data_IF_356566639281
#
_entry.id   IF_356566639281
#
_cell.length_a   1.000
_cell.length_b   1.000
_cell.length_c   1.000
_cell.angle_alpha   90.00
_cell.angle_beta   90.00
_cell.angle_gamma   90.00
#
_symmetry.space_group_name_H-M   'P 1'
#
loop_
_entity.id
_entity.type
_entity.pdbx_description
1 polymer ?
#
# COMPACT_ATOMS: atom_id res chain seq x y z
N UNK A 1 -4.85 4.67 0.17
CA UNK A 1 -5.71 5.57 0.30
C UNK A 1 -5.63 6.97 0.10
N UNK A 2 -6.54 7.82 -0.44
CA UNK A 2 -6.06 8.99 -0.71
C UNK A 2 -7.10 10.17 0.02
N UNK A 3 -6.32 11.22 0.71
CA UNK A 3 -6.88 12.25 1.88
C UNK A 3 -6.45 13.94 0.74
N UNK A 4 -7.64 14.39 0.42
CA UNK A 4 -7.20 15.67 -0.24
C UNK A 4 -7.82 16.76 0.91
N UNK A 5 -7.53 17.75 0.95
CA UNK A 5 -7.69 18.66 1.65
C UNK A 5 -7.15 20.45 0.78
N UNK A 6 -8.10 21.46 0.66
CA UNK A 6 -7.40 22.42 0.24
C UNK A 6 -7.78 23.37 0.74
N UNK A 7 -7.03 24.58 0.47
CA UNK A 7 -6.65 26.04 1.33
C UNK A 7 -6.95 26.87 -0.13
N UNK A 8 -7.06 28.44 -0.02
CA UNK A 8 -7.33 28.87 -0.98
C UNK A 8 -6.35 29.31 -2.30
N UNK A 9 -5.32 28.66 -1.88
CA UNK A 9 -4.05 28.36 -3.17
C UNK A 9 -3.60 27.43 -3.21
N UNK A 10 -3.49 26.18 -2.72
CA UNK A 10 -2.80 25.06 -2.79
C UNK A 10 -3.80 24.20 -2.54
N UNK A 11 -3.34 22.80 -3.00
CA UNK A 11 -4.79 21.50 -3.05
C UNK A 11 -3.07 20.35 -2.37
N UNK A 12 -3.62 19.95 -1.11
CA UNK A 12 -2.86 19.00 -0.20
C UNK A 12 -3.25 17.54 -0.47
N UNK A 13 -2.62 16.41 -0.82
CA UNK A 13 -2.91 14.95 -0.99
C UNK A 13 -2.29 14.73 0.05
N UNK A 14 -2.86 13.06 0.86
CA UNK A 14 -2.01 12.36 1.50
C UNK A 14 -2.59 11.08 0.56
N UNK A 15 -1.24 10.38 0.03
CA UNK A 15 -1.42 9.07 -0.53
C UNK A 15 -0.20 8.35 0.18
N UNK A 16 -1.38 7.05 0.26
CA UNK A 16 -0.98 5.64 1.11
C UNK A 16 -1.51 4.80 -0.09
N UNK A 17 -0.46 4.02 -0.09
CA UNK A 17 -0.58 2.84 -0.82
C UNK A 17 -0.88 1.49 0.05
N UNK A 18 -2.39 1.21 -0.57
CA UNK A 18 -3.64 0.21 0.31
C UNK A 18 -1.98 -1.11 0.23
N UNK A 19 -2.28 -1.82 1.31
CA UNK A 19 -1.55 -3.08 1.71
C UNK A 19 -0.17 -3.11 1.05
N UNK A 20 0.79 -2.56 1.35
CA UNK A 20 2.03 -2.40 0.25
C UNK A 20 2.76 -3.24 0.28
N UNK A 21 2.89 -3.99 2.01
CA UNK A 21 3.71 -5.29 1.38
C UNK A 21 3.36 -6.37 0.91
N UNK A 22 1.77 -6.65 0.93
CA UNK A 22 1.38 -7.54 0.30
C UNK A 22 1.34 -7.02 -1.28
N UNK A 23 0.97 -5.76 -1.65
CA UNK A 23 0.81 -5.22 -2.94
C UNK A 23 2.20 -5.78 -3.84
N UNK A 24 3.26 -5.47 -2.70
CA UNK A 24 4.65 -5.91 -3.72
C UNK A 24 4.82 -7.41 -3.86
N UNK A 25 4.34 -8.08 -3.03
CA UNK A 25 4.47 -9.14 -3.34
C UNK A 25 3.78 -9.91 -4.06
N UNK A 26 2.79 -9.64 -4.29
CA UNK A 26 1.53 -9.28 -5.78
C UNK A 26 2.14 -9.22 -7.05
N UNK A 27 2.83 -8.24 -6.97
CA UNK A 27 3.74 -7.73 -8.75
C UNK A 27 4.37 -8.85 -8.62
N UNK A 28 5.76 -9.51 -8.01
CA UNK A 28 6.56 -10.40 -8.54
C UNK A 28 5.61 -11.70 -8.25
N UNK A 29 4.44 -12.01 -7.95
CA UNK A 29 3.59 -13.44 -7.92
C UNK A 29 2.44 -13.14 -8.19
N UNK A 30 1.97 -13.01 -9.66
CA UNK A 30 0.34 -13.03 -9.96
C UNK A 30 -0.33 -13.97 -9.45
N UNK A 31 0.07 -15.47 -9.00
CA UNK A 31 -0.81 -16.51 -8.46
C UNK A 31 -1.43 -15.85 -7.16
N UNK A 32 -0.64 -15.05 -6.36
CA UNK A 32 -1.41 -14.20 -5.44
C UNK A 32 -2.45 -13.56 -5.46
N UNK A 33 -2.98 -12.65 -6.69
CA UNK A 33 -3.86 -12.14 -6.51
C UNK A 33 -5.02 -13.09 -5.95
N UNK A 34 -6.50 -12.08 -5.67
CA UNK A 34 -7.24 -12.83 -4.90
C UNK A 34 -6.92 -13.55 -4.13
N UNK A 35 -5.68 -13.97 -3.79
CA UNK A 35 -5.46 -15.55 -2.68
C UNK A 35 -5.43 -14.13 -1.23
N UNK A 36 -5.35 -15.17 -0.18
CA UNK A 36 -5.27 -14.62 1.27
C UNK A 36 -3.51 -14.57 1.59
N UNK A 37 -2.83 -13.35 2.06
CA UNK A 37 -1.33 -13.39 1.93
C UNK A 37 -1.36 -12.59 3.53
N UNK A 38 -0.36 -12.76 3.72
CA UNK A 38 0.24 -11.91 5.66
C UNK A 38 1.84 -11.65 5.12
N UNK A 39 2.45 -10.64 5.36
CA UNK A 39 3.43 -10.95 5.55
C UNK A 39 3.76 -10.65 6.93
N UNK A 40 5.03 -11.27 7.44
CA UNK A 40 6.15 -10.98 8.73
C UNK A 40 6.56 -10.15 8.96
N UNK A 41 6.48 -9.51 10.29
CA UNK A 41 8.08 -8.80 11.14
C UNK A 41 9.08 -9.38 10.64
N UNK A 42 10.25 -8.75 10.25
CA UNK A 42 11.84 -8.88 10.45
C UNK A 42 12.49 -10.50 11.49
N UNK A 43 11.28 -10.45 11.90
CA UNK A 43 11.80 -11.60 13.04
C UNK A 43 11.04 -12.62 13.26
N UNK A 44 9.98 -12.65 11.95
CA UNK A 44 9.09 -13.44 12.07
C UNK A 44 7.58 -13.83 12.98
N UNK A 45 7.97 -12.62 13.95
CA UNK A 45 7.60 -12.56 15.21
C UNK A 45 5.71 -12.64 14.99
N UNK A 46 5.60 -11.26 14.01
CA UNK A 46 4.01 -10.65 14.33
C UNK A 46 3.61 -10.58 12.92
N UNK A 47 2.20 -10.36 12.55
CA UNK A 47 1.73 -10.11 11.13
C UNK A 47 1.56 -8.63 10.90
N UNK A 48 2.33 -7.94 10.66
CA UNK A 48 2.72 -6.61 9.43
C UNK A 48 1.77 -6.22 9.02
N UNK A 49 1.82 -7.21 7.72
CA UNK A 49 1.15 -6.66 6.61
C UNK A 49 -0.17 -7.48 6.65
N UNK A 50 -1.46 -8.01 5.77
CA UNK A 50 -2.37 -8.63 5.68
C UNK A 50 -3.29 -8.11 4.43
N UNK A 51 -3.57 -8.98 3.22
CA UNK A 51 -4.59 -8.82 2.58
C UNK A 51 -6.25 -8.50 3.08
N UNK A 52 -7.04 -8.21 1.63
CA UNK A 52 -7.77 -7.98 2.36
C UNK A 52 -8.87 -9.34 2.62
N UNK A 53 -8.39 -10.61 2.47
CA UNK A 53 -9.09 -11.86 2.85
C UNK A 53 -8.39 -12.19 3.65
N UNK A 54 -7.17 -11.50 4.17
CA UNK A 54 -6.94 -12.23 5.61
C UNK A 54 -7.83 -11.28 6.58
N UNK A 55 -7.71 -9.82 6.23
CA UNK A 55 -8.47 -9.17 7.40
C UNK A 55 -10.03 -9.40 7.68
N UNK A 56 -10.28 -9.78 6.40
CA UNK A 56 -11.83 -10.56 6.87
C UNK A 56 -12.15 -11.38 7.80
N UNK A 57 -10.74 -12.75 7.72
CA UNK A 57 -10.59 -13.99 8.52
C UNK A 57 -10.44 -13.37 10.50
N UNK A 58 -10.64 -11.82 10.55
CA UNK A 58 -10.37 -11.39 11.92
C UNK A 58 -9.22 -10.98 12.42
N UNK A 59 -8.16 -11.17 11.82
CA UNK A 59 -6.62 -11.67 12.00
C UNK A 59 -6.22 -9.70 12.35
N UNK A 60 -5.78 -9.54 13.73
CA UNK A 60 -5.33 -8.08 13.73
C UNK A 60 -4.17 -7.55 13.20
N UNK A 61 -3.87 -6.69 13.45
CA UNK A 61 -2.73 -5.95 12.88
C UNK A 61 -1.82 -6.33 14.13
N UNK A 62 0.23 -6.54 14.27
CA UNK A 62 0.73 -6.52 14.85
C UNK A 62 0.56 -7.98 15.64
N UNK A 63 -0.72 -8.70 15.21
CA UNK A 63 -0.85 -10.36 15.92
C UNK A 63 0.41 -10.79 15.93
N UNK A 64 0.54 -11.88 17.14
CA UNK A 64 1.56 -12.75 17.50
C UNK A 64 1.51 -13.93 16.10
N UNK A 65 2.31 -14.32 15.73
CA UNK A 65 2.50 -14.92 14.63
C UNK A 65 1.95 -16.59 14.88
N UNK A 66 2.65 -16.77 15.63
CA UNK A 66 2.68 -18.20 16.70
C UNK A 66 1.13 -18.49 17.41
N UNK A 67 0.64 -17.30 17.74
CA UNK A 67 -1.26 -17.61 17.74
C UNK A 67 -2.08 -18.20 16.89
N UNK A 68 -1.91 -17.39 15.66
CA UNK A 68 -2.34 -17.54 14.38
C UNK A 68 -2.06 -18.51 13.33
N UNK A 69 -0.84 -18.86 13.85
CA UNK A 69 -0.64 -20.03 12.90
C UNK A 69 -1.41 -20.85 12.39
N UNK A 70 -1.90 -21.83 13.27
CA UNK A 70 -2.75 -23.10 12.79
C UNK A 70 -4.19 -22.31 11.76
N UNK A 71 -4.60 -21.39 12.62
CA UNK A 71 -5.84 -20.53 11.94
C UNK A 71 -5.04 -20.43 10.46
N UNK A 72 -4.43 -19.74 9.81
CA UNK A 72 -4.00 -19.10 8.97
C UNK A 72 -3.23 -20.50 7.61
N UNK A 73 -2.57 -21.20 8.29
CA UNK A 73 -2.38 -22.59 7.48
C UNK A 73 -3.94 -22.93 7.10
N UNK A 74 -4.54 -23.22 8.18
CA UNK A 74 -6.38 -23.92 7.92
C UNK A 74 -6.96 -23.49 6.79
N UNK A 75 -6.55 -21.59 6.69
CA UNK A 75 -7.66 -21.06 5.64
C UNK A 75 -6.31 -20.80 4.38
N UNK A 76 -5.35 -21.97 4.18
CA UNK A 76 -4.56 -21.47 3.12
C UNK A 76 -4.22 -20.05 2.81
N UNK A 77 -3.31 -19.30 3.83
CA UNK A 77 -3.00 -17.75 3.95
C UNK A 77 -1.44 -18.40 3.28
N UNK A 78 -0.98 -17.46 2.44
CA UNK A 78 0.48 -17.59 1.76
C UNK A 78 0.83 -16.43 2.86
N UNK A 79 1.83 -16.76 3.44
CA UNK A 79 2.37 -16.48 4.63
C UNK A 79 4.48 -15.97 3.98
N UNK A 80 4.84 -14.43 4.26
CA UNK A 80 6.15 -14.54 3.28
C UNK A 80 6.82 -13.35 5.29
N UNK A 81 8.11 -13.91 5.00
CA UNK A 81 8.78 -12.82 5.37
C UNK A 81 9.04 -11.85 4.84
N UNK A 82 9.65 -10.39 6.01
CA UNK A 82 9.86 -9.21 5.59
C UNK A 82 10.61 -9.32 4.08
N UNK A 83 10.62 -8.70 2.94
CA UNK A 83 11.60 -8.64 1.86
C UNK A 83 11.83 -6.92 2.08
N UNK A 84 12.84 -6.41 2.90
CA UNK A 84 12.64 -4.62 3.03
C UNK A 84 13.45 -4.51 2.28
N UNK A 85 14.34 -5.41 1.16
CA UNK A 85 14.83 -4.30 0.09
C UNK A 85 13.82 -4.75 -1.30
N UNK A 86 13.24 -5.57 -1.39
CA UNK A 86 12.20 -5.43 -2.18
C UNK A 86 11.21 -4.11 -1.56
N UNK A 87 10.24 -4.21 -1.23
CA UNK A 87 9.41 -2.91 -0.43
C UNK A 87 10.33 -1.99 -0.48
N UNK A 88 11.64 -1.52 -0.35
CA UNK A 88 12.32 -0.35 -0.54
C UNK A 88 12.32 0.10 -2.04
N UNK A 89 12.60 -0.64 -2.88
CA UNK A 89 12.83 -0.41 -4.16
C UNK A 89 11.17 -0.07 -4.67
N UNK A 90 10.35 -0.94 -4.47
CA UNK A 90 9.15 -0.59 -4.98
C UNK A 90 8.64 0.60 -4.23
N UNK A 91 8.83 1.29 -3.06
CA UNK A 91 8.83 2.66 -2.69
C UNK A 91 9.26 3.87 -3.24
N UNK A 92 10.14 3.72 -3.65
CA UNK A 92 11.27 4.28 -4.68
C UNK A 92 10.24 4.37 -6.11
N UNK A 93 10.26 3.47 -6.70
CA UNK A 93 9.43 3.52 -7.99
C UNK A 93 7.88 4.04 -7.92
N UNK A 94 7.57 4.08 -7.13
CA UNK A 94 6.17 4.34 -6.38
C UNK A 94 5.91 6.08 -6.33
N UNK A 95 7.51 6.40 -5.69
CA UNK A 95 7.31 8.09 -5.27
C UNK A 95 7.48 8.67 -6.35
N UNK A 96 8.36 7.97 -7.04
CA UNK A 96 8.99 8.37 -8.49
C UNK A 96 8.03 8.67 -9.21
N UNK A 97 6.87 7.72 -9.21
CA UNK A 97 5.71 7.76 -10.09
C UNK A 97 4.78 9.14 -9.67
N UNK A 98 4.32 9.07 -8.51
CA UNK A 98 3.91 10.28 -7.64
C UNK A 98 4.52 11.62 -8.57
N UNK A 99 5.81 11.84 -8.49
CA UNK A 99 6.36 13.24 -8.44
C UNK A 99 6.61 13.27 -9.96
N UNK A 100 6.03 12.70 -10.98
CA UNK A 100 5.23 13.24 -12.25
C UNK A 100 4.62 13.95 -12.13
N UNK A 101 3.00 13.95 -11.15
CA UNK A 101 2.47 14.74 -11.33
C UNK A 101 2.19 15.79 -10.78
N UNK A 102 3.27 15.81 -9.26
CA UNK A 102 3.45 16.74 -8.44
C UNK A 102 5.21 17.15 -8.56
N UNK A 103 5.70 17.94 -8.33
CA UNK A 103 7.27 18.30 -8.01
C UNK A 103 7.42 18.31 -6.72
N UNK A 104 6.41 18.82 -6.03
CA UNK A 104 6.26 18.39 -4.42
C UNK A 104 5.76 17.94 -3.65
N UNK A 105 6.70 16.96 -3.75
CA UNK A 105 6.38 15.66 -2.97
C UNK A 105 7.43 15.28 -1.89
N UNK A 106 6.83 15.13 -0.88
CA UNK A 106 7.21 15.05 0.70
C UNK A 106 6.90 13.36 0.94
N UNK A 107 7.75 12.18 1.48
CA UNK A 107 8.22 11.19 1.14
C UNK A 107 7.65 10.85 2.64
N UNK A 108 6.35 10.57 3.57
CA UNK A 108 6.45 10.76 4.88
C UNK A 108 6.69 9.23 5.54
N UNK A 109 6.38 8.21 4.93
CA UNK A 109 7.18 6.96 5.25
C UNK A 109 7.37 5.86 3.91
N UNK A 110 7.78 4.22 3.84
CA UNK A 110 7.68 3.79 2.89
C UNK A 110 6.50 3.66 1.63
N UNK A 111 5.41 4.07 2.70
CA UNK A 111 4.30 3.47 1.49
C UNK A 111 3.27 4.99 1.47
N UNK A 112 3.77 6.35 2.19
CA UNK A 112 2.82 7.65 2.42
C UNK A 112 3.54 8.79 2.15
N UNK A 113 2.91 9.11 0.99
CA UNK A 113 3.75 10.49 0.90
C UNK A 113 2.75 11.76 1.28
N UNK A 114 2.91 12.59 1.47
CA UNK A 114 2.45 14.52 0.89
C UNK A 114 2.60 14.74 -0.39
N UNK A 115 1.72 15.26 -1.25
CA UNK A 115 1.81 15.80 -2.36
C UNK A 115 1.22 17.48 -2.40
N UNK A 116 1.64 18.48 -2.96
CA UNK A 116 1.05 20.14 -3.01
C UNK A 116 0.86 19.93 -4.57
N UNK A 117 -0.28 20.65 -4.83
CA UNK A 117 -0.51 21.17 -6.31
C UNK A 117 -0.77 22.59 -6.05
N UNK A 118 -0.76 23.45 -7.15
CA UNK A 118 -0.79 24.81 -7.02
C UNK A 118 -2.44 24.35 -8.47
N UNK A 119 -3.29 25.34 -6.86
CA UNK A 119 -4.77 25.69 -7.62
C UNK A 119 -4.92 25.88 -9.11
N UNK A 120 -5.27 25.27 -9.90
CA UNK A 120 -5.74 26.04 -11.39
C UNK A 120 -6.82 25.04 -11.45
N UNK A 121 -7.86 26.16 -11.72
CA UNK A 121 -9.21 26.11 -12.15
C UNK A 121 -9.23 25.23 -13.34
N UNK A 122 -10.07 24.17 -13.47
CA UNK A 122 -10.21 23.21 -14.63
C UNK A 122 -8.96 21.97 -14.66
N UNK A 123 -8.29 22.21 -13.67
CA UNK A 123 -7.60 20.40 -13.54
C UNK A 123 -7.85 19.70 -12.57
N UNK A 124 -8.77 18.48 -12.85
CA UNK A 124 -9.01 17.48 -12.22
C UNK A 124 -8.12 16.40 -11.63
N UNK A 125 -7.34 17.29 -10.97
CA UNK A 125 -6.44 15.94 -9.90
C UNK A 125 -6.91 15.08 -9.32
N UNK A 126 -7.81 15.18 -9.00
CA UNK A 126 -8.36 13.81 -8.24
C UNK A 126 -8.49 12.40 -8.99
N UNK A 127 -9.03 12.61 -10.06
CA UNK A 127 -9.09 12.05 -11.42
C UNK A 127 -7.78 11.56 -11.03
N UNK A 128 -6.65 12.00 -11.83
CA UNK A 128 -5.25 11.43 -12.28
C UNK A 128 -5.38 11.03 -10.69
N UNK A 129 -4.87 11.46 -9.88
CA UNK A 129 -4.98 10.33 -8.09
C UNK A 129 -5.49 8.97 -7.82
N UNK A 130 -6.50 9.33 -8.06
CA UNK A 130 -7.57 8.21 -8.08
C UNK A 130 -6.68 7.06 -8.93
N UNK A 131 -6.33 6.77 -10.50
CA UNK A 131 -5.65 6.27 -11.55
C UNK A 131 -4.59 5.73 -10.74
N UNK A 132 -4.06 6.81 -10.59
CA UNK A 132 -2.18 6.39 -9.73
C UNK A 132 -2.72 5.28 -8.79
N UNK A 133 -3.73 5.50 -7.43
CA UNK A 133 -4.16 4.27 -6.30
C UNK A 133 -4.47 3.66 -6.65
N UNK A 134 -4.98 3.54 -7.35
CA UNK A 134 -6.05 1.93 -7.94
C UNK A 134 -5.50 1.39 -8.99
N UNK A 135 -4.31 1.05 -9.89
CA UNK A 135 -3.82 0.95 -10.90
C UNK A 135 -4.22 -0.56 -10.99
N UNK A 136 -4.41 -1.31 -10.23
CA UNK A 136 -4.68 -3.14 -10.45
C UNK A 136 -5.98 -3.38 -10.77
N UNK A 137 -7.31 -2.23 -10.73
CA UNK A 137 -8.49 -2.54 -10.81
C UNK A 137 -8.40 -3.19 -12.48
N UNK A 138 -8.90 -4.12 -12.65
CA UNK A 138 -9.37 -4.93 -13.90
C UNK A 138 -10.51 -4.15 -14.59
N UNK A 139 -10.12 -3.86 -15.70
CA UNK A 139 -11.51 -3.19 -16.28
C UNK A 139 -12.81 -4.32 -16.37
#
# INVERSE_FOLDING_TARGET
>A
MLSIKSNNKNLFALVDCNNFYVSCERVFNPFLLDQPVAVLSNNDGCIIARSNEVKALGIPMGAPFHHYKHILTQKGVHIYSSNYQLYGDMSDRVMDSLKIFSPDVEVYSIDEAFMRFKYSKGRDYYLSLIHISEPTRPP
#
